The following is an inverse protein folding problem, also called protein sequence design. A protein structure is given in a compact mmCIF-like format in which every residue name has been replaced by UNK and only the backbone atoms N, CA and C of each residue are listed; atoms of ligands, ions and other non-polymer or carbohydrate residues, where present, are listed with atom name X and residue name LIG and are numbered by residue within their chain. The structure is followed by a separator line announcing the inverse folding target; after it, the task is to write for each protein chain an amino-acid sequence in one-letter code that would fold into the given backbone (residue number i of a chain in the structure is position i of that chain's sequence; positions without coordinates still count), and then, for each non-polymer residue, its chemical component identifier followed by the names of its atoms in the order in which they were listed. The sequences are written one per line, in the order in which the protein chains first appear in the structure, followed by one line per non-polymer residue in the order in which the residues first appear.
data_IF_810784053370
#
_entry.id   IF_810784053370
#
_cell.length_a   1.000
_cell.length_b   1.000
_cell.length_c   1.000
_cell.angle_alpha   90.00
_cell.angle_beta   90.00
_cell.angle_gamma   90.00
#
_symmetry.space_group_name_H-M   'P 1'
#
loop_
_entity.id
_entity.type
_entity.pdbx_description
1 polymer ?
#
# COMPACT_ATOMS: atom_id res chain seq x y z
N UNK A 1 -14.19 -86.43 36.97
CA UNK A 1 -15.67 -86.21 36.80
C UNK A 1 -15.83 -84.38 37.33
N UNK A 2 -16.92 -84.34 36.27
CA UNK A 2 -17.82 -83.32 36.72
C UNK A 2 -16.57 -81.65 36.64
N UNK A 3 -16.90 -80.66 35.75
CA UNK A 3 -16.22 -79.14 36.12
C UNK A 3 -16.82 -78.32 36.68
N UNK A 4 -15.93 -77.42 37.32
CA UNK A 4 -16.87 -75.49 38.03
C UNK A 4 -15.80 -74.66 36.86
N UNK A 5 -16.93 -74.14 36.70
CA UNK A 5 -17.13 -72.72 35.74
C UNK A 5 -17.56 -72.05 36.78
N UNK A 6 -16.68 -70.69 37.26
CA UNK A 6 -16.26 -69.15 35.87
C UNK A 6 -15.82 -68.67 37.36
N UNK A 7 -15.19 -67.64 36.62
CA UNK A 7 -15.36 -66.17 36.89
C UNK A 7 -13.97 -65.66 36.45
N UNK A 8 -14.39 -65.31 35.52
CA UNK A 8 -13.24 -64.63 34.39
C UNK A 8 -13.55 -63.68 33.04
N UNK A 9 -15.23 -63.66 33.27
CA UNK A 9 -15.70 -63.00 32.06
C UNK A 9 -16.63 -61.88 32.91
N UNK A 10 -16.45 -61.13 33.69
CA UNK A 10 -16.99 -59.88 34.09
C UNK A 10 -16.02 -58.36 33.88
N UNK A 11 -15.07 -58.96 33.36
CA UNK A 11 -14.33 -57.09 33.11
C UNK A 11 -13.94 -56.89 31.46
N UNK A 12 -14.27 -57.92 30.62
CA UNK A 12 -14.07 -57.82 29.26
C UNK A 12 -15.42 -57.06 28.83
N UNK A 13 -16.22 -56.72 29.30
CA UNK A 13 -17.98 -56.51 28.65
C UNK A 13 -18.08 -54.91 29.01
N UNK A 14 -17.34 -54.35 29.46
CA UNK A 14 -17.52 -52.75 30.06
C UNK A 14 -16.63 -51.91 29.34
N UNK A 15 -15.75 -52.57 28.18
CA UNK A 15 -14.75 -51.78 27.42
C UNK A 15 -15.25 -52.08 26.32
N UNK A 16 -15.94 -52.76 25.54
CA UNK A 16 -16.37 -52.73 24.28
C UNK A 16 -17.95 -51.89 23.60
N UNK A 17 -18.63 -50.78 25.15
CA UNK A 17 -19.92 -50.15 25.01
C UNK A 17 -19.84 -49.00 24.90
N UNK A 18 -18.16 -48.20 25.05
CA UNK A 18 -17.56 -46.97 25.28
C UNK A 18 -17.26 -46.27 23.84
N UNK A 19 -16.91 -46.98 22.65
CA UNK A 19 -16.44 -47.09 21.58
C UNK A 19 -16.99 -46.69 19.98
N UNK A 20 -18.51 -46.53 20.32
CA UNK A 20 -19.35 -46.93 19.00
C UNK A 20 -20.09 -46.13 19.14
N UNK A 21 -19.96 -44.80 20.13
CA UNK A 21 -21.33 -43.43 20.05
C UNK A 21 -20.22 -41.73 19.93
N UNK A 22 -19.21 -42.43 19.46
CA UNK A 22 -18.20 -40.87 19.46
C UNK A 22 -17.78 -40.73 17.66
N UNK A 23 -18.52 -41.57 17.34
CA UNK A 23 -18.99 -41.31 15.38
C UNK A 23 -19.32 -40.23 14.99
N UNK A 24 -19.86 -39.94 15.83
CA UNK A 24 -21.40 -38.42 14.85
C UNK A 24 -21.77 -37.22 15.94
N UNK A 25 -20.40 -36.87 16.19
CA UNK A 25 -20.33 -35.06 17.31
C UNK A 25 -18.98 -34.82 16.56
N UNK A 26 -18.36 -34.70 15.59
CA UNK A 26 -16.77 -34.11 15.31
C UNK A 26 -16.37 -33.39 13.85
N UNK A 27 -16.86 -32.27 14.10
CA UNK A 27 -16.64 -31.25 13.60
C UNK A 27 -15.48 -31.55 12.61
N UNK A 28 -15.56 -32.11 11.02
CA UNK A 28 -14.10 -32.15 9.79
C UNK A 28 -13.23 -30.47 10.32
N UNK A 29 -13.10 -30.11 11.20
CA UNK A 29 -11.72 -29.06 11.70
C UNK A 29 -10.38 -29.48 10.28
N UNK A 30 -10.38 -30.00 9.45
CA UNK A 30 -9.54 -30.21 8.58
C UNK A 30 -8.26 -29.04 8.62
N UNK A 31 -6.97 -29.29 8.97
CA UNK A 31 -6.27 -28.22 9.04
C UNK A 31 -6.50 -27.57 7.52
N UNK A 32 -6.79 -26.19 7.29
CA UNK A 32 -6.45 -25.32 6.29
C UNK A 32 -5.75 -25.25 6.16
N UNK A 33 -5.41 -26.05 4.54
CA UNK A 33 -3.94 -26.29 3.84
C UNK A 33 -3.38 -24.98 3.67
N UNK A 34 -2.30 -24.59 3.15
CA UNK A 34 -1.09 -24.36 3.07
C UNK A 34 -1.70 -23.45 1.46
N UNK A 35 -2.22 -24.18 0.53
CA UNK A 35 -2.56 -23.86 -0.75
C UNK A 35 -4.02 -23.12 -0.30
N UNK A 36 -4.91 -23.35 0.41
CA UNK A 36 -6.21 -22.48 0.79
C UNK A 36 -6.16 -21.04 1.51
N UNK A 37 -5.18 -21.26 2.25
CA UNK A 37 -4.93 -19.91 2.64
C UNK A 37 -4.77 -19.01 1.80
N UNK A 38 -3.44 -19.67 0.84
CA UNK A 38 -2.58 -19.12 -0.35
C UNK A 38 -3.79 -18.32 -1.46
N UNK A 39 -4.95 -19.47 -2.00
CA UNK A 39 -5.52 -19.33 -2.81
C UNK A 39 -6.77 -18.16 -2.20
N UNK A 40 -7.12 -18.10 -1.19
CA UNK A 40 -7.80 -17.34 -0.23
C UNK A 40 -7.47 -15.67 -0.35
N UNK A 41 -5.94 -15.38 0.19
CA UNK A 41 -5.04 -14.50 -0.08
C UNK A 41 -5.24 -14.00 -1.79
N UNK A 42 -5.23 -15.01 -2.16
CA UNK A 42 -5.25 -14.42 -3.76
C UNK A 42 -6.17 -13.84 -3.84
N UNK A 43 -7.63 -13.80 -3.84
CA UNK A 43 -9.15 -13.07 -3.79
C UNK A 43 -9.34 -12.16 -3.34
N UNK A 44 -8.67 -12.13 -1.98
CA UNK A 44 -9.08 -11.16 -1.07
C UNK A 44 -8.48 -9.52 -1.38
N UNK A 45 -7.69 -9.46 -2.26
CA UNK A 45 -6.92 -8.08 -2.46
C UNK A 45 -7.25 -8.06 -3.65
N UNK A 46 -7.68 -8.57 -4.98
CA UNK A 46 -8.88 -8.26 -6.04
C UNK A 46 -9.59 -7.41 -5.45
N UNK A 47 -10.50 -8.24 -4.44
CA UNK A 47 -11.84 -7.82 -4.30
C UNK A 47 -11.94 -6.31 -3.39
N UNK A 48 -10.93 -6.18 -2.56
CA UNK A 48 -10.51 -5.18 -1.92
C UNK A 48 -10.40 -3.65 -2.68
N UNK A 49 -9.72 -4.47 -4.05
CA UNK A 49 -9.17 -3.16 -5.39
C UNK A 49 -10.50 -2.76 -6.07
N UNK A 50 -11.19 -3.52 -6.48
CA UNK A 50 -12.43 -4.02 -7.01
C UNK A 50 -13.56 -2.31 -5.68
N UNK A 51 -13.89 -3.34 -4.60
CA UNK A 51 -14.59 -2.37 -3.40
C UNK A 51 -14.19 -1.00 -3.74
N UNK A 52 -13.01 -0.16 -3.64
CA UNK A 52 -12.40 0.55 -4.01
C UNK A 52 -12.48 1.26 -5.03
N UNK A 53 -12.56 0.56 -6.12
CA UNK A 53 -12.83 1.30 -7.39
C UNK A 53 -14.11 1.46 -8.12
N UNK A 54 -14.86 0.67 -6.76
CA UNK A 54 -16.60 1.05 -6.67
C UNK A 54 -17.50 2.39 -6.28
N UNK A 55 -16.26 2.27 -5.16
CA UNK A 55 -16.68 3.45 -4.66
C UNK A 55 -16.25 5.21 -5.20
N UNK A 56 -14.88 4.88 -5.90
CA UNK A 56 -14.63 5.93 -6.54
C UNK A 56 -15.70 6.69 -8.00
N UNK A 57 -15.99 4.85 -8.15
CA UNK A 57 -16.81 5.53 -9.72
C UNK A 57 -18.75 5.58 -9.16
N UNK A 58 -18.87 5.96 -8.19
CA UNK A 58 -20.19 6.62 -7.38
C UNK A 58 -19.84 7.85 -7.38
N UNK A 59 -18.69 8.35 -7.05
CA UNK A 59 -18.24 10.05 -7.31
C UNK A 59 -18.21 10.72 -8.62
N UNK A 60 -19.17 11.73 -8.79
CA UNK A 60 -19.50 12.50 -9.72
C UNK A 60 -17.91 13.33 -10.08
N UNK A 61 -17.45 13.67 -9.75
CA UNK A 61 -15.92 14.27 -9.50
C UNK A 61 -14.67 13.60 -8.72
N UNK A 62 -13.50 13.20 -9.32
CA UNK A 62 -12.22 12.55 -9.38
C UNK A 62 -11.65 13.92 -8.54
N UNK A 63 -11.67 13.95 -7.40
CA UNK A 63 -10.24 15.02 -7.07
C UNK A 63 -8.86 14.64 -7.56
N UNK A 64 -8.08 15.50 -7.01
CA UNK A 64 -6.60 15.60 -7.27
C UNK A 64 -5.96 14.34 -6.65
N UNK A 65 -6.25 14.11 -5.75
CA UNK A 65 -5.66 12.62 -4.47
C UNK A 65 -6.13 10.92 -5.48
N UNK A 66 -7.57 11.17 -5.90
CA UNK A 66 -8.42 10.10 -6.81
C UNK A 66 -7.69 9.71 -7.95
N UNK A 67 -7.63 11.13 -8.61
CA UNK A 67 -6.53 10.94 -10.39
C UNK A 67 -4.99 10.10 -9.91
N UNK A 68 -4.73 11.05 -8.98
CA UNK A 68 -3.28 10.94 -9.09
C UNK A 68 -2.81 9.30 -8.75
N UNK A 69 -4.29 8.86 -7.51
CA UNK A 69 -3.68 7.18 -7.22
C UNK A 69 -4.00 6.50 -8.09
N UNK A 70 -5.42 6.58 -9.13
CA UNK A 70 -5.61 6.30 -10.35
C UNK A 70 -4.40 6.05 -11.57
N UNK A 71 -3.65 6.98 -11.66
CA UNK A 71 -2.52 7.20 -12.54
C UNK A 71 -1.67 6.04 -11.83
N UNK A 72 -1.13 6.67 -11.05
CA UNK A 72 -0.41 5.51 -9.91
C UNK A 72 -0.34 3.47 -9.46
N UNK A 73 -1.23 3.54 -10.02
CA UNK A 73 -1.87 2.22 -9.82
C UNK A 73 -1.86 1.48 -11.33
N UNK A 74 -2.16 2.74 -12.16
CA UNK A 74 -2.13 2.19 -14.03
C UNK A 74 -0.59 1.95 -14.48
N UNK A 75 0.03 3.18 -13.82
CA UNK A 75 1.73 2.89 -14.33
C UNK A 75 2.36 2.15 -13.23
N UNK A 76 1.64 1.03 -11.95
CA UNK A 76 2.68 0.47 -11.57
C UNK A 76 1.85 -1.36 -12.13
N UNK A 77 0.47 -1.34 -12.85
CA UNK A 77 -0.10 -2.18 -13.17
C UNK A 77 1.00 -2.71 -14.77
N UNK A 78 0.97 -1.56 -15.48
CA UNK A 78 1.83 -1.61 -17.26
C UNK A 78 3.16 -1.39 -16.63
N UNK A 79 4.33 -1.42 -15.54
CA UNK A 79 5.61 -1.39 -15.07
C UNK A 79 5.77 -3.08 -14.56
N UNK A 80 4.73 -3.47 -14.25
CA UNK A 80 4.66 -5.05 -13.62
C UNK A 80 4.48 -6.01 -15.12
N UNK A 81 3.75 -5.51 -15.88
CA UNK A 81 3.40 -5.90 -17.31
C UNK A 81 4.40 -6.34 -17.84
N UNK A 82 5.58 -5.04 -18.15
CA UNK A 82 6.64 -4.65 -18.98
C UNK A 82 7.41 -5.72 -18.38
N UNK A 83 7.70 -6.00 -17.24
CA UNK A 83 9.24 -6.97 -16.99
C UNK A 83 8.55 -8.60 -16.61
N UNK A 84 7.44 -8.76 -15.82
CA UNK A 84 7.12 -9.85 -15.20
C UNK A 84 5.40 -10.75 -16.39
N UNK A 85 6.33 -11.50 -17.20
CA UNK A 85 5.15 -12.56 -18.34
C UNK A 85 4.06 -12.95 -16.55
N UNK A 86 2.55 -12.46 -17.00
CA UNK A 86 1.79 -12.50 -16.19
C UNK A 86 1.14 -14.09 -16.91
N UNK A 87 0.55 -14.61 -16.00
CA UNK A 87 -0.01 -15.83 -15.93
C UNK A 87 -1.04 -15.64 -16.86
N UNK A 88 -2.38 -16.40 -16.90
CA UNK A 88 -3.17 -16.38 -17.46
C UNK A 88 -4.26 -15.43 -16.98
N UNK A 89 -4.39 -15.82 -15.45
CA UNK A 89 -5.16 -15.35 -14.81
C UNK A 89 -4.89 -13.86 -14.31
N UNK A 90 -3.85 -13.62 -14.01
CA UNK A 90 -3.17 -12.50 -13.68
C UNK A 90 -3.33 -10.61 -15.15
N UNK A 91 -3.35 -11.57 -16.46
CA UNK A 91 -3.12 -11.11 -17.35
C UNK A 91 -4.94 -10.64 -17.46
N UNK A 92 -6.13 -11.50 -17.65
CA UNK A 92 -7.22 -10.99 -17.00
C UNK A 92 -7.60 -10.24 -16.14
N UNK A 93 -7.03 -10.03 -15.03
CA UNK A 93 -7.56 -9.21 -13.73
C UNK A 93 -7.00 -8.10 -14.03
N UNK A 94 -5.51 -8.01 -14.56
CA UNK A 94 -5.11 -6.89 -15.08
C UNK A 94 -5.43 -5.64 -15.55
N UNK A 95 -6.43 -6.50 -17.16
CA UNK A 95 -6.98 -6.29 -18.09
C UNK A 95 -8.11 -5.30 -17.53
N UNK A 96 -8.73 -5.93 -16.55
CA UNK A 96 -9.81 -5.60 -15.95
C UNK A 96 -9.85 -4.70 -15.32
N UNK A 97 -8.58 -4.64 -14.40
CA UNK A 97 -8.51 -3.43 -13.43
C UNK A 97 -8.37 -2.83 -14.32
N UNK A 98 -7.45 -2.16 -15.24
CA UNK A 98 -7.12 -1.04 -16.10
C UNK A 98 -8.13 -0.65 -17.00
N UNK A 99 -9.19 -1.35 -17.11
CA UNK A 99 -10.68 -0.73 -18.29
C UNK A 99 -11.54 0.09 -17.15
N UNK A 100 -11.40 -1.17 -15.94
CA UNK A 100 -12.00 -0.29 -14.90
C UNK A 100 -11.65 1.40 -14.36
N UNK A 101 -9.97 1.70 -14.27
CA UNK A 101 -9.77 2.27 -14.00
C UNK A 101 -9.89 3.77 -15.20
N UNK A 102 -9.65 3.81 -16.54
CA UNK A 102 -9.79 4.67 -17.15
C UNK A 102 -11.51 4.37 -17.94
N UNK A 103 -12.34 3.54 -17.31
CA UNK A 103 -13.88 4.08 -17.14
C UNK A 103 -14.03 5.27 -16.12
N UNK A 104 -13.63 4.99 -14.87
CA UNK A 104 -13.38 6.00 -14.00
C UNK A 104 -13.25 7.41 -14.57
N UNK A 105 -11.48 7.64 -14.98
CA UNK A 105 -11.38 8.43 -15.02
C UNK A 105 -11.91 9.44 -16.43
N UNK A 106 -12.12 8.45 -17.62
CA UNK A 106 -13.05 8.79 -18.73
C UNK A 106 -14.30 9.70 -18.33
N UNK A 107 -15.28 9.16 -17.24
CA UNK A 107 -16.35 9.56 -16.85
C UNK A 107 -16.21 11.23 -15.93
N UNK A 108 -14.86 10.92 -15.50
CA UNK A 108 -14.71 12.06 -14.44
C UNK A 108 -13.83 13.38 -14.79
N UNK A 109 -13.70 13.14 -16.61
CA UNK A 109 -13.10 14.12 -17.51
C UNK A 109 -13.36 15.33 -17.26
N UNK A 110 -14.44 16.52 -16.48
CA UNK A 110 -14.89 17.38 -15.39
C UNK A 110 -13.97 17.55 -14.77
N UNK A 111 -12.95 16.88 -14.26
CA UNK A 111 -11.77 16.69 -12.95
C UNK A 111 -10.64 17.68 -12.93
N UNK A 112 -9.91 17.42 -14.72
CA UNK A 112 -9.18 17.98 -14.64
C UNK A 112 -9.66 19.40 -15.39
N UNK A 113 -11.04 19.58 -15.64
CA UNK A 113 -11.46 21.17 -15.45
C UNK A 113 -11.40 21.99 -14.26
N UNK A 114 -11.64 21.62 -13.27
CA UNK A 114 -11.60 22.13 -12.09
C UNK A 114 -10.10 22.22 -11.47
N UNK A 115 -9.51 21.19 -11.44
CA UNK A 115 -7.89 21.35 -11.38
C UNK A 115 -7.41 22.88 -11.43
N UNK A 116 -6.84 23.73 -11.17
CA UNK A 116 -5.99 25.39 -11.74
C UNK A 116 -4.65 24.75 -11.40
N UNK A 117 -4.04 25.36 -12.01
CA UNK A 117 -2.51 26.07 -11.95
C UNK A 117 -1.81 24.72 -11.86
N UNK A 118 -0.59 24.48 -10.68
CA UNK A 118 0.19 23.67 -10.85
C UNK A 118 -0.53 21.73 -10.94
N UNK A 119 -1.63 22.08 -9.93
CA UNK A 119 -1.94 20.23 -9.66
C UNK A 119 -2.52 19.77 -11.16
N UNK A 120 -3.46 20.42 -12.18
CA UNK A 120 -3.50 20.22 -13.13
C UNK A 120 -2.44 19.70 -14.05
N UNK A 121 -1.06 20.51 -14.04
CA UNK A 121 0.32 20.30 -14.95
C UNK A 121 0.87 18.79 -14.50
N UNK A 122 0.90 18.73 -13.12
CA UNK A 122 1.35 17.26 -12.22
C UNK A 122 0.44 16.16 -13.09
N UNK A 123 -0.96 16.31 -12.69
CA UNK A 123 -1.84 15.23 -13.09
C UNK A 123 -1.71 14.80 -14.51
N UNK A 124 -1.75 16.01 -15.40
CA UNK A 124 -1.59 15.69 -16.95
C UNK A 124 -0.11 15.11 -16.76
N UNK A 125 0.72 15.09 -16.56
CA UNK A 125 1.85 14.31 -16.82
C UNK A 125 2.70 13.00 -15.91
N UNK A 126 2.20 13.46 -15.06
CA UNK A 126 2.75 12.51 -13.67
C UNK A 126 2.49 10.97 -14.13
N UNK A 127 3.40 10.30 -14.41
CA UNK A 127 3.14 8.74 -14.27
C UNK A 127 2.76 8.37 -16.13
N UNK A 128 2.07 9.48 -16.63
CA UNK A 128 1.35 9.29 -18.31
C UNK A 128 3.02 9.40 -19.34
N UNK A 129 3.25 10.61 -18.95
CA UNK A 129 4.08 11.57 -19.93
C UNK A 129 5.91 11.53 -19.37
N UNK A 130 6.98 11.03 -20.51
CA UNK A 130 8.46 11.16 -19.90
C UNK A 130 8.43 10.01 -18.69
N UNK A 131 8.13 8.98 -18.46
CA UNK A 131 8.31 7.88 -18.02
C UNK A 131 8.99 6.89 -18.18
N UNK A 132 10.07 6.33 -17.81
CA UNK A 132 10.49 5.26 -17.50
C UNK A 132 10.14 4.54 -16.73
N UNK A 133 10.31 3.31 -17.06
CA UNK A 133 9.47 1.65 -16.32
C UNK A 133 10.84 1.24 -15.84
N UNK A 134 10.85 0.86 -14.20
CA UNK A 134 12.50 0.39 -13.70
C UNK A 134 11.79 -1.04 -13.69
N UNK A 135 12.28 -2.16 -13.45
CA UNK A 135 11.99 -3.64 -12.67
C UNK A 135 11.31 -3.49 -11.49
N UNK A 136 9.95 -3.83 -11.01
CA UNK A 136 9.60 -4.30 -10.08
C UNK A 136 10.39 -5.27 -9.06
N UNK A 137 10.87 -5.14 -8.01
CA UNK A 137 11.19 -6.44 -6.90
C UNK A 137 10.57 -6.06 -5.59
N UNK A 138 11.06 -7.37 -4.92
CA UNK A 138 10.70 -7.25 -3.24
C UNK A 138 12.24 -6.81 -2.42
N UNK A 139 12.58 -5.95 -1.83
CA UNK A 139 13.57 -5.71 -1.31
C UNK A 139 13.22 -6.33 0.38
N UNK A 140 13.70 -7.18 1.03
CA UNK A 140 13.78 -7.54 2.04
C UNK A 140 15.16 -7.44 3.33
N UNK A 141 14.93 -7.16 4.15
CA UNK A 141 15.65 -6.92 5.15
C UNK A 141 16.44 -5.86 5.04
N UNK A 142 16.02 -5.04 3.99
CA UNK A 142 16.90 -3.31 3.72
C UNK A 142 16.76 -2.35 4.58
N UNK A 143 15.44 -2.26 5.30
CA UNK A 143 15.51 -1.30 5.95
C UNK A 143 15.86 -1.35 7.39
N UNK A 144 16.21 -0.83 8.67
CA UNK A 144 16.33 -0.68 9.97
C UNK A 144 14.89 -0.97 10.58
N UNK A 145 14.45 -2.36 10.42
CA UNK A 145 13.07 -2.61 11.20
C UNK A 145 13.25 -2.51 12.72
N UNK A 146 14.63 -2.39 13.39
CA UNK A 146 14.78 -2.78 14.77
C UNK A 146 15.90 -1.58 15.29
N UNK A 147 15.27 -0.28 14.33
CA UNK A 147 16.07 0.95 14.80
C UNK A 147 15.54 1.77 16.03
N UNK A 148 15.90 2.38 16.77
CA UNK A 148 15.75 3.27 17.99
C UNK A 148 14.58 3.80 17.57
N UNK A 149 13.25 3.51 18.18
CA UNK A 149 11.87 4.41 17.87
C UNK A 149 11.73 4.62 19.53
N UNK A 150 11.73 4.22 20.90
CA UNK A 150 11.38 4.64 21.98
C UNK A 150 10.86 6.19 22.20
N UNK A 151 12.40 6.66 21.98
CA UNK A 151 11.86 8.38 22.15
C UNK A 151 11.10 8.85 21.31
N UNK A 152 11.49 8.71 19.87
CA UNK A 152 10.59 9.51 18.91
C UNK A 152 9.55 9.26 19.68
N UNK A 153 8.62 7.80 19.90
CA UNK A 153 7.18 7.57 20.17
C UNK A 153 6.50 8.55 21.61
N UNK A 154 7.77 8.66 22.64
CA UNK A 154 7.50 9.87 23.27
C UNK A 154 7.30 11.03 23.07
N UNK A 155 7.73 11.69 21.99
CA UNK A 155 7.40 12.76 21.45
C UNK A 155 6.70 13.18 19.97
N UNK A 156 6.19 11.65 19.44
CA UNK A 156 6.26 12.20 18.13
C UNK A 156 4.94 13.14 17.88
N UNK A 157 3.78 13.32 18.78
CA UNK A 157 2.51 14.25 18.82
C UNK A 157 3.06 15.47 18.30
N UNK A 158 4.40 15.66 18.41
CA UNK A 158 4.77 17.33 18.61
C UNK A 158 5.76 17.52 17.41
N UNK A 159 6.54 16.31 17.26
CA UNK A 159 7.25 16.22 15.65
C UNK A 159 6.90 15.61 14.73
N UNK A 160 5.44 15.44 14.34
CA UNK A 160 5.03 14.69 13.30
C UNK A 160 4.85 15.24 12.18
N UNK A 161 5.00 16.95 12.34
CA UNK A 161 4.48 17.81 10.82
C UNK A 161 5.53 18.72 10.97
N UNK A 162 6.66 18.34 11.44
CA UNK A 162 8.19 19.13 11.16
C UNK A 162 8.86 19.19 10.00
N UNK A 163 9.75 19.86 9.40
CA UNK A 163 10.26 19.37 8.50
C UNK A 163 9.92 20.11 7.20
N UNK A 164 10.63 19.48 6.00
CA UNK A 164 10.26 19.91 4.92
C UNK A 164 10.39 18.72 3.64
N UNK A 165 9.19 18.88 2.88
CA UNK A 165 8.21 20.01 1.99
C UNK A 165 7.07 19.94 2.62
N UNK A 166 7.11 21.55 2.97
CA UNK A 166 5.14 21.62 2.82
C UNK A 166 4.87 21.46 1.89
N UNK A 167 3.63 21.54 1.83
CA UNK A 167 2.51 20.76 0.48
C UNK A 167 2.88 21.86 -0.69
N UNK A 168 2.96 23.12 -0.51
CA UNK A 168 3.55 24.15 -1.55
C UNK A 168 4.75 23.63 -2.22
N UNK A 169 6.09 23.69 -1.22
CA UNK A 169 7.26 23.06 -1.96
C UNK A 169 7.10 21.71 -2.47
N UNK A 170 6.44 21.06 -1.60
CA UNK A 170 6.17 19.37 -2.45
C UNK A 170 5.24 19.64 -3.67
N UNK A 171 4.31 20.78 -4.42
CA UNK A 171 3.74 20.58 -5.54
C UNK A 171 4.31 21.12 -6.14
N UNK A 172 5.50 22.34 -5.96
CA UNK A 172 6.87 23.01 -7.04
C UNK A 172 7.42 21.93 -7.46
N UNK A 173 8.21 21.02 -6.68
CA UNK A 173 9.55 19.96 -6.86
C UNK A 173 8.54 19.21 -7.92
N UNK A 174 7.24 18.73 -7.45
CA UNK A 174 6.43 17.81 -8.16
C UNK A 174 6.28 18.14 -9.77
N UNK A 175 6.21 19.65 -9.85
CA UNK A 175 5.76 19.89 -11.31
C UNK A 175 7.05 20.20 -12.19
N UNK A 176 8.04 19.97 -11.72
CA UNK A 176 9.28 20.31 -11.82
C UNK A 176 10.17 19.57 -12.57
N UNK A 177 10.03 18.33 -11.79
CA UNK A 177 9.92 16.76 -11.81
C UNK A 177 9.62 16.26 -13.16
N UNK A 178 8.20 16.77 -13.10
CA UNK A 178 6.84 16.45 -14.10
C UNK A 178 7.49 17.17 -15.60
N UNK A 179 7.62 18.30 -15.77
CA UNK A 179 8.13 19.24 -16.76
C UNK A 179 9.49 19.47 -17.05
N UNK A 180 10.50 18.24 -16.64
CA UNK A 180 11.88 18.19 -16.96
C UNK A 180 11.74 18.36 -18.87
N UNK A 181 12.62 18.99 -19.01
CA UNK A 181 13.06 19.09 -20.95
C UNK A 181 13.35 18.43 -21.36
N UNK A 182 12.78 17.14 -22.20
CA UNK A 182 13.49 16.06 -22.41
C UNK A 182 14.95 16.52 -23.84
N UNK A 183 14.93 17.40 -23.98
CA UNK A 183 16.25 18.08 -25.19
C UNK A 183 17.27 18.13 -24.17
N UNK A 184 17.30 18.72 -23.34
CA UNK A 184 18.98 18.75 -22.18
C UNK A 184 18.53 18.26 -20.76
N UNK A 185 17.60 17.46 -20.30
CA UNK A 185 17.48 16.97 -18.74
C UNK A 185 18.08 17.39 -17.94
N UNK A 186 17.59 19.07 -17.59
CA UNK A 186 18.22 20.13 -17.12
C UNK A 186 17.84 19.38 -15.40
N UNK A 187 19.00 19.88 -14.29
CA UNK A 187 18.51 19.71 -13.50
C UNK A 187 17.31 20.20 -12.69
N UNK A 188 16.80 19.86 -12.08
CA UNK A 188 15.54 20.61 -10.85
C UNK A 188 16.27 21.55 -10.02
N UNK A 189 15.08 22.73 -9.84
CA UNK A 189 15.39 23.62 -9.03
C UNK A 189 16.73 23.40 -7.86
N UNK A 190 17.57 24.17 -7.55
CA UNK A 190 18.42 23.61 -6.36
C UNK A 190 17.76 23.39 -4.91
N UNK A 191 16.42 24.33 -5.08
CA UNK A 191 15.27 24.37 -4.22
C UNK A 191 14.77 22.58 -3.93
N UNK A 192 14.19 22.17 -4.99
CA UNK A 192 13.83 21.08 -5.19
C UNK A 192 14.73 19.81 -5.31
N UNK A 193 16.20 20.16 -5.30
CA UNK A 193 16.77 19.25 -4.94
C UNK A 193 17.29 18.89 -3.42
N UNK A 194 17.14 19.88 -3.06
CA UNK A 194 17.92 20.36 -1.84
C UNK A 194 16.36 19.56 -1.07
N UNK A 195 15.52 19.28 -1.35
CA UNK A 195 14.15 18.54 -0.91
C UNK A 195 14.09 17.55 -0.88
N UNK A 196 14.97 16.98 -1.67
CA UNK A 196 14.74 15.86 -2.38
C UNK A 196 16.43 14.68 -1.47
N UNK A 197 17.30 15.57 -1.39
CA UNK A 197 18.36 15.70 -0.68
C UNK A 197 19.02 15.36 1.13
N UNK A 198 17.83 16.15 1.41
CA UNK A 198 17.69 16.99 2.93
C UNK A 198 18.05 15.82 3.89
N UNK A 199 18.81 15.71 5.12
CA UNK A 199 19.17 15.21 6.00
C UNK A 199 18.36 15.60 7.32
N UNK A 200 17.95 17.13 6.88
CA UNK A 200 17.14 17.85 8.43
C UNK A 200 16.08 16.71 8.97
N UNK A 201 15.78 16.88 10.17
CA UNK A 201 14.80 16.14 10.72
C UNK A 201 13.63 16.60 9.92
N UNK A 202 13.18 15.85 9.54
CA UNK A 202 11.81 15.38 8.82
C UNK A 202 10.91 14.19 9.43
N UNK A 203 9.67 14.46 9.59
CA UNK A 203 8.83 13.65 10.06
C UNK A 203 7.23 13.38 9.07
N UNK A 204 6.69 12.39 9.39
CA UNK A 204 5.57 11.84 8.80
C UNK A 204 5.05 12.51 7.11
N UNK A 205 4.60 13.44 6.99
CA UNK A 205 3.75 13.40 5.22
C UNK A 205 4.82 13.98 4.96
N UNK A 206 5.51 14.93 5.49
CA UNK A 206 6.78 15.40 5.11
C UNK A 206 7.45 14.73 4.51
N UNK A 207 8.33 14.05 5.26
CA UNK A 207 9.43 12.91 4.96
C UNK A 207 8.78 11.80 3.90
N UNK A 208 7.36 11.29 4.25
CA UNK A 208 6.47 10.35 3.11
C UNK A 208 7.10 11.50 1.44
N UNK A 209 6.40 12.67 1.58
CA UNK A 209 6.78 13.35 0.19
C UNK A 209 8.07 13.72 -0.37
N UNK A 210 8.91 13.72 0.34
CA UNK A 210 10.79 13.48 -0.23
C UNK A 210 10.80 12.13 -0.72
N UNK A 211 10.07 11.04 -0.13
CA UNK A 211 10.19 9.62 -0.85
C UNK A 211 9.67 9.65 -2.17
N UNK A 212 7.75 10.07 -2.23
CA UNK A 212 7.36 10.53 -3.70
C UNK A 212 7.95 11.17 -4.69
N UNK A 213 8.62 12.67 -4.18
CA UNK A 213 9.56 13.03 -5.28
C UNK A 213 10.34 11.96 -5.92
N UNK A 214 11.06 12.07 -4.87
CA UNK A 214 12.28 10.83 -5.52
C UNK A 214 12.39 9.33 -6.58
N UNK A 215 10.30 9.11 -6.17
CA UNK A 215 10.06 8.13 -6.58
C UNK A 215 10.01 8.50 -8.08
N UNK A 216 8.82 9.56 -8.23
CA UNK A 216 8.86 10.40 -9.63
C UNK A 216 10.13 10.81 -10.23
N UNK A 217 11.13 11.03 -9.38
CA UNK A 217 12.21 11.81 -10.13
C UNK A 217 13.00 10.61 -10.57
N UNK A 218 13.14 9.40 -10.27
CA UNK A 218 13.83 7.85 -10.22
C UNK A 218 13.04 7.74 -11.66
N UNK A 219 11.54 7.82 -11.72
CA UNK A 219 10.57 7.15 -12.97
C UNK A 219 10.66 8.02 -14.19
N UNK A 220 11.48 9.19 -13.64
CA UNK A 220 11.35 9.97 -15.18
C UNK A 220 12.33 9.52 -16.38
N UNK A 221 12.06 9.71 -17.86
CA UNK A 221 13.71 9.36 -18.38
C UNK A 221 14.30 10.16 -18.36
N UNK A 222 14.90 11.28 -17.38
CA UNK A 222 15.77 12.15 -17.57
C UNK A 222 16.55 11.53 -16.59
N UNK A 223 16.11 10.95 -15.57
CA UNK A 223 17.05 10.31 -13.86
C UNK A 223 18.30 9.62 -14.59
N UNK A 224 18.31 9.05 -15.69
CA UNK A 224 19.90 8.55 -15.67
C UNK A 224 20.82 9.44 -16.11
N UNK A 225 20.19 10.64 -16.73
CA UNK A 225 21.35 11.79 -16.74
C UNK A 225 21.43 12.79 -15.56
N UNK A 226 20.68 12.87 -14.85
CA UNK A 226 20.79 13.23 -13.53
C UNK A 226 21.50 12.82 -12.14
N UNK A 227 21.54 11.49 -12.28
CA UNK A 227 22.40 10.69 -10.89
C UNK A 227 22.65 9.59 -11.92
N UNK A 228 23.46 8.62 -11.26
CA UNK A 228 23.62 6.87 -11.25
C UNK A 228 22.19 6.76 -10.35
N UNK A 229 21.49 5.24 -10.57
CA UNK A 229 20.47 4.37 -10.17
C UNK A 229 20.68 4.41 -8.52
N UNK A 230 21.59 4.23 -8.22
CA UNK A 230 22.31 3.73 -7.19
C UNK A 230 22.05 4.88 -5.96
N UNK A 231 22.27 6.15 -6.62
CA UNK A 231 22.17 7.25 -5.77
C UNK A 231 20.45 7.23 -5.47
N UNK A 232 19.35 7.38 -6.50
CA UNK A 232 18.62 7.12 -5.89
C UNK A 232 17.74 5.92 -5.12
N UNK A 233 18.18 4.90 -4.86
CA UNK A 233 18.39 3.67 -4.38
C UNK A 233 19.01 3.74 -2.41
N UNK A 234 19.98 4.73 -2.98
CA UNK A 234 20.62 5.05 -0.89
C UNK A 234 19.40 5.76 -0.45
N UNK A 235 19.48 6.94 -1.63
CA UNK A 235 18.29 8.41 -0.81
C UNK A 235 17.24 7.39 -0.49
N UNK A 236 16.48 6.91 -1.08
CA UNK A 236 15.46 5.88 -0.88
C UNK A 236 15.04 5.22 0.32
N UNK A 237 16.21 4.41 0.45
CA UNK A 237 16.33 3.37 1.72
C UNK A 237 16.78 4.45 3.05
N UNK A 238 17.63 5.71 2.52
CA UNK A 238 17.60 6.69 4.01
C UNK A 238 16.43 7.10 4.75
N UNK A 239 15.33 7.43 3.72
CA UNK A 239 14.29 8.11 3.60
C UNK A 239 13.49 7.15 4.58
N UNK A 240 13.28 5.98 3.75
CA UNK A 240 12.32 4.83 4.25
C UNK A 240 13.19 4.46 5.64
N UNK A 241 14.09 4.23 5.87
CA UNK A 241 14.58 4.13 7.19
C UNK A 241 13.78 4.56 8.26
N UNK A 242 14.19 6.17 8.18
CA UNK A 242 13.20 7.15 9.39
C UNK A 242 11.57 6.68 9.27
N UNK A 243 10.90 6.69 7.81
CA UNK A 243 9.77 6.10 7.32
C UNK A 243 9.68 5.08 8.47
N UNK A 244 10.48 3.95 8.66
CA UNK A 244 10.03 2.46 9.39
C UNK A 244 9.96 3.08 11.18
N UNK A 245 10.99 3.57 11.18
CA UNK A 245 11.37 4.44 12.56
C UNK A 245 10.10 5.02 13.20
N UNK A 246 9.36 5.49 12.09
CA UNK A 246 8.10 6.50 12.94
C UNK A 246 6.78 5.28 12.57
N UNK A 247 6.83 4.73 12.18
CA UNK A 247 6.10 3.30 11.85
C UNK A 247 5.69 2.70 12.89
N UNK A 248 7.17 2.60 13.47
CA UNK A 248 7.40 1.44 14.93
C UNK A 248 6.98 1.75 15.96
N UNK A 249 7.20 3.71 15.79
CA UNK A 249 6.96 4.97 16.91
C UNK A 249 5.17 5.07 16.86
N UNK A 250 4.69 4.79 16.41
CA UNK A 250 2.92 5.30 15.71
C UNK A 250 2.55 3.39 16.09
N UNK A 251 3.01 2.85 15.96
CA UNK A 251 3.01 1.10 16.24
C UNK A 251 2.92 1.22 17.47
N UNK A 252 3.61 1.69 18.68
CA UNK A 252 4.13 1.30 20.01
C UNK A 252 2.49 2.49 20.45
N UNK A 253 2.70 3.67 20.03
CA UNK A 253 1.25 4.07 20.30
C UNK A 253 0.00 3.55 20.50
N UNK A 254 0.06 2.13 20.24
CA UNK A 254 -0.97 1.21 19.20
C UNK A 254 -1.94 1.60 18.01
N UNK A 255 -1.53 2.82 17.30
CA UNK A 255 -1.60 2.71 15.79
C UNK A 255 -3.22 3.97 16.50
N UNK A 256 -3.31 4.73 16.81
CA UNK A 256 -4.60 5.74 17.57
C UNK A 256 -4.93 6.06 15.92
N UNK A 257 -6.00 6.56 15.63
CA UNK A 257 -6.92 6.54 14.69
C UNK A 257 -6.17 7.76 13.65
N UNK A 258 -5.90 8.46 14.58
CA UNK A 258 -5.31 9.77 13.36
C UNK A 258 -4.07 9.79 13.61
N UNK A 259 -3.24 8.46 13.14
CA UNK A 259 -1.84 8.27 12.25
C UNK A 259 -2.20 7.40 11.50
N UNK A 260 -3.48 6.30 11.41
CA UNK A 260 -3.56 5.22 10.17
C UNK A 260 -3.71 5.97 9.11
N UNK A 261 -4.14 7.31 8.67
CA UNK A 261 -4.02 8.26 6.92
C UNK A 261 -2.28 8.01 7.23
N UNK A 262 -1.62 8.72 7.57
CA UNK A 262 -0.13 8.94 7.42
C UNK A 262 0.61 7.23 7.70
N UNK A 263 0.28 6.25 8.34
CA UNK A 263 0.92 5.20 8.87
C UNK A 263 0.28 4.57 6.79
N UNK A 264 -0.56 4.77 6.25
CA UNK A 264 -1.07 4.11 5.44
C UNK A 264 0.07 4.77 4.29
N UNK A 265 -0.34 6.04 4.04
CA UNK A 265 0.91 6.98 3.05
C UNK A 265 2.32 6.26 3.21
N UNK A 266 2.82 6.30 4.46
CA UNK A 266 4.24 5.88 4.57
C UNK A 266 4.45 4.22 3.82
N UNK A 267 2.96 3.75 4.20
CA UNK A 267 3.58 1.91 3.83
C UNK A 267 3.52 1.90 2.13
N UNK A 268 2.51 2.95 2.01
CA UNK A 268 2.12 3.01 0.36
C UNK A 268 3.36 3.27 -0.41
N UNK A 269 4.09 4.41 -0.08
CA UNK A 269 5.10 5.20 -0.72
C UNK A 269 6.66 4.50 -0.58
N UNK A 270 6.67 4.15 0.95
CA UNK A 270 7.98 3.18 0.55
C UNK A 270 7.89 2.08 0.03
N UNK A 271 6.19 1.50 -0.01
CA UNK A 271 6.54 0.37 -0.82
C UNK A 271 6.24 0.34 -1.87
N UNK A 272 6.26 1.48 -2.35
CA UNK A 272 6.50 1.87 -4.19
C UNK A 272 8.00 1.15 -4.23
N UNK A 273 9.12 1.38 -3.72
CA UNK A 273 10.55 1.03 -3.75
C UNK A 273 10.90 -0.47 -3.65
N UNK A 274 9.84 -1.31 -2.75
CA UNK A 274 9.50 -2.39 -2.89
C UNK A 274 10.37 -2.85 -1.67
N UNK A 275 10.09 -2.31 -1.08
CA UNK A 275 10.72 -2.14 1.03
C UNK A 275 9.73 -3.07 1.87
N UNK A 276 9.94 -4.40 2.05
CA UNK A 276 9.10 -5.55 2.25
C UNK A 276 8.72 -5.07 4.21
N UNK A 277 9.52 -4.19 4.47
CA UNK A 277 9.11 -3.92 6.06
C UNK A 277 8.18 -2.65 6.27
N UNK A 278 7.38 -2.24 4.69
CA UNK A 278 5.95 -1.93 5.00
C UNK A 278 5.23 -2.36 4.08
N UNK A 279 5.69 -2.92 3.36
CA UNK A 279 4.90 -3.76 1.87
C UNK A 279 5.17 -4.99 2.43
N UNK A 280 4.11 -5.85 3.39
CA UNK A 280 4.13 -6.83 3.66
C UNK A 280 2.48 -7.06 4.14
N UNK A 281 2.28 -8.70 4.29
CA UNK A 281 0.85 -9.44 4.92
C UNK A 281 0.46 -8.56 5.74
N UNK A 282 1.50 -8.45 7.19
CA UNK A 282 0.71 -8.14 8.15
C UNK A 282 0.24 -6.74 7.80
N UNK A 283 0.89 -5.64 7.54
CA UNK A 283 0.20 -4.24 7.02
C UNK A 283 -0.21 -4.91 6.29
N UNK A 284 -1.15 -5.13 5.39
CA UNK A 284 -2.20 -5.59 4.33
C UNK A 284 -3.34 -6.05 5.26
N UNK A 285 -3.06 -7.26 5.84
CA UNK A 285 -4.25 -7.42 7.05
C UNK A 285 -4.69 -6.15 8.04
N UNK A 286 -3.75 -5.72 8.56
CA UNK A 286 -3.78 -4.52 9.50
C UNK A 286 -4.69 -3.52 8.80
N UNK A 287 -4.21 -2.60 7.96
CA UNK A 287 -4.73 -1.83 6.60
C UNK A 287 -6.10 -2.45 6.29
N UNK A 288 -6.41 -3.40 6.30
CA UNK A 288 -7.59 -4.61 5.77
C UNK A 288 -8.73 -4.17 6.88
N UNK A 289 -8.44 -4.12 8.05
CA UNK A 289 -9.11 -3.64 8.91
C UNK A 289 -9.65 -2.71 9.57
N UNK A 290 -9.35 -1.49 9.09
CA UNK A 290 -9.81 -0.32 9.22
C UNK A 290 -10.72 0.37 8.50
N UNK A 291 -11.04 -0.90 7.07
CA UNK A 291 -12.82 -0.96 6.25
C UNK A 291 -13.60 -1.46 6.46
N UNK A 292 -13.07 -2.42 7.79
CA UNK A 292 -14.07 -3.86 7.80
C UNK A 292 -15.16 -2.97 9.22
N UNK A 293 -14.75 -1.74 9.70
CA UNK A 293 -15.49 -0.88 10.43
C UNK A 293 -16.63 -0.04 10.27
N UNK A 294 -15.79 0.50 9.14
CA UNK A 294 -16.69 1.57 8.33
C UNK A 294 -17.74 1.13 7.65
N UNK A 295 -18.26 -0.24 7.39
CA UNK A 295 -19.30 -0.87 6.92
C UNK A 295 -20.57 -0.89 7.77
N UNK A 296 -20.16 -0.64 8.88
CA UNK A 296 -21.51 -0.37 9.96
C UNK A 296 -22.14 0.40 10.39
N UNK A 297 -21.44 1.81 10.11
CA UNK A 297 -22.13 3.31 10.61
C UNK A 297 -22.76 3.75 9.65
N UNK A 298 -24.35 3.39 9.15
CA UNK A 298 -25.42 4.08 8.97
C UNK A 298 -25.65 5.41 9.16
N UNK A 299 -24.65 6.55 9.57
CA UNK A 299 -24.61 7.74 10.72
C UNK A 299 -24.75 8.81 8.97
N UNK A 300 -25.60 9.26 8.60
CA UNK A 300 -26.05 10.22 7.80
C UNK A 300 -25.37 11.72 7.74
N UNK A 301 -24.26 12.28 8.36
CA UNK A 301 -23.76 12.97 9.05
C UNK A 301 -22.47 13.36 8.62
N UNK A 302 -22.55 13.40 7.46
CA UNK A 302 -21.73 13.56 6.25
C UNK A 302 -21.05 14.79 5.49
N UNK A 303 -20.15 15.21 6.24
CA UNK A 303 -20.13 16.58 5.56
C UNK A 303 -18.39 16.68 5.44
N UNK A 304 -17.86 16.78 7.29
CA UNK A 304 -16.59 16.94 7.41
C UNK A 304 -15.59 15.82 7.61
N UNK A 305 -16.20 14.64 7.32
CA UNK A 305 -15.61 13.11 7.34
C UNK A 305 -15.41 12.43 6.50
N UNK A 306 -15.92 13.17 5.15
CA UNK A 306 -15.78 12.87 3.69
C UNK A 306 -14.64 13.38 3.12
N UNK A 307 -13.86 14.08 3.65
CA UNK A 307 -12.32 14.39 2.37
C UNK A 307 -11.15 13.15 3.32
N UNK A 308 -11.48 13.30 4.65
CA UNK A 308 -10.12 12.34 5.25
C UNK A 308 -10.49 10.76 4.61
N UNK A 309 -11.39 10.48 4.77
CA UNK A 309 -11.77 9.58 4.56
C UNK A 309 -11.78 8.82 2.55
N UNK A 310 -11.92 9.78 2.25
CA UNK A 310 -11.59 10.06 0.56
C UNK A 310 -10.22 9.69 0.24
N UNK A 311 -9.26 10.44 0.93
CA UNK A 311 -7.27 10.27 0.81
C UNK A 311 -7.24 8.92 1.58
N UNK A 312 -7.82 8.44 2.17
CA UNK A 312 -7.43 6.85 2.68
C UNK A 312 -7.91 5.80 2.18
N UNK A 313 -8.74 6.06 1.31
CA UNK A 313 -9.47 5.26 0.29
C UNK A 313 -8.61 5.29 -1.01
N UNK A 314 -8.10 6.06 -1.39
CA UNK A 314 -7.29 6.79 -2.83
C UNK A 314 -5.94 5.61 -2.18
N UNK A 315 -5.05 6.27 -1.24
CA UNK A 315 -4.20 5.57 -0.76
C UNK A 315 -4.13 3.91 -0.69
N UNK A 316 -5.07 3.48 -0.11
CA UNK A 316 -5.03 2.01 0.24
C UNK A 316 -5.26 1.36 -1.71
N UNK A 317 -5.71 1.94 -2.43
CA UNK A 317 -6.32 2.03 -3.59
C UNK A 317 -4.79 1.00 -4.31
N UNK A 318 -3.57 1.94 -4.04
CA UNK A 318 -2.44 2.36 -4.52
C UNK A 318 -1.30 1.22 -4.03
N UNK A 319 -1.89 1.11 -2.16
CA UNK A 319 -1.11 0.35 -1.41
C UNK A 319 -1.59 -1.36 -1.46
N UNK A 320 -2.83 -1.66 -2.33
CA UNK A 320 -3.30 -2.91 -2.73
C UNK A 320 -2.87 -3.49 -4.01
N UNK A 321 -3.08 -2.52 -4.94
CA UNK A 321 -2.12 -2.59 -5.88
C UNK A 321 -1.01 -3.72 -5.71
N UNK A 322 -0.30 -1.70 -5.53
CA UNK A 322 1.40 -2.67 -5.31
C UNK A 322 1.59 -4.01 -4.55
N UNK A 323 0.74 -3.80 -3.14
CA UNK A 323 0.31 -5.35 -2.61
C UNK A 323 0.17 -6.60 -3.78
N UNK A 324 -0.58 -6.49 -4.77
CA UNK A 324 -1.10 -7.56 -5.35
C UNK A 324 0.07 -7.78 -6.41
N UNK A 325 0.70 -7.52 -6.93
CA UNK A 325 1.65 -7.32 -7.92
C UNK A 325 2.82 -7.96 -7.35
N UNK A 326 3.75 -7.46 -6.14
CA UNK A 326 4.70 -7.57 -5.75
C UNK A 326 4.49 -8.71 -4.31
N UNK A 327 3.59 -9.48 -3.44
CA UNK A 327 3.28 -9.94 -2.68
C UNK A 327 2.68 -11.71 -3.27
N UNK A 328 3.49 -12.30 -4.19
CA UNK A 328 2.61 -13.59 -4.64
C UNK A 328 3.12 -14.51 -4.33
#
# INVERSE_FOLDING_TARGET
MNPVVTADNMLLAALKLGLVLAAISGCCMLPVSLADREMDRQQELPQRIYGLLDKMSCSRKLNASGTFALLLAEFLIKQKLRYVPPTRFERQLYYHLLHRMEHIKSRSSVSLATATGIERQILESAFQRNVMLLPPSVRYGQLDANGEYEQLAAIYGKVVNEGHPNRTQSDLCMREIVELELRNCKLPSHECLELLTSDAPTFGYQRTHQVLLLYMLQHHVCAPHLSPPQVYELLAKSHCNEVVREQNAIRSLGLPEQYRDLYLEQATICGLFGYNEVLNWRNVMEIGSWFEDDADDGDDNVADKSHDSQHINDLALVFYINAMLLLH
#
